data_IF_885391497729
#
_entry.id   IF_885391497729
#
_cell.length_a   1.000
_cell.length_b   1.000
_cell.length_c   1.000
_cell.angle_alpha   90.00
_cell.angle_beta   90.00
_cell.angle_gamma   90.00
#
_symmetry.space_group_name_H-M   'P 1'
#
loop_
_entity.id
_entity.type
_entity.pdbx_description
1 polymer ?
#
# COMPACT_ATOMS: atom_id res chain seq x y z
N UNK A 1 -1.26 16.45 2.52
CA UNK A 1 -1.66 15.91 4.18
C UNK A 1 -0.90 15.97 4.75
N UNK A 2 -1.08 16.42 6.07
CA UNK A 2 0.13 16.00 7.61
C UNK A 2 0.64 13.95 7.18
N UNK A 3 1.80 14.03 7.60
CA UNK A 3 2.25 12.64 7.97
C UNK A 3 1.26 11.94 8.79
N UNK A 4 0.60 10.53 8.45
CA UNK A 4 -0.10 9.58 8.77
C UNK A 4 0.19 8.83 10.19
N UNK A 5 1.51 8.84 10.39
CA UNK A 5 2.76 7.80 10.77
C UNK A 5 3.87 8.87 10.68
N UNK A 6 4.51 8.71 11.91
CA UNK A 6 6.07 9.41 11.90
C UNK A 6 6.99 7.68 11.69
N UNK A 7 7.54 8.00 10.67
CA UNK A 7 8.53 6.55 10.09
C UNK A 7 9.10 6.08 10.73
N UNK A 8 9.79 6.73 11.75
CA UNK A 8 11.18 6.26 13.15
C UNK A 8 10.70 5.44 14.07
N UNK A 9 9.04 5.17 14.20
CA UNK A 9 8.21 4.13 14.90
C UNK A 9 8.32 2.91 13.75
N UNK A 10 8.57 2.56 12.48
CA UNK A 10 8.30 1.84 11.47
C UNK A 10 9.73 0.77 11.77
N UNK A 11 9.75 -0.56 12.60
CA UNK A 11 11.09 -1.33 11.91
C UNK A 11 10.43 -2.18 10.66
N UNK A 12 11.59 -2.45 10.07
CA UNK A 12 10.88 -2.79 8.91
C UNK A 12 11.83 -4.62 9.09
N UNK A 13 12.20 -4.81 10.25
CA UNK A 13 11.97 -6.06 10.24
C UNK A 13 10.90 -6.71 11.21
N UNK A 14 10.31 -6.09 11.45
CA UNK A 14 8.59 -6.62 12.08
C UNK A 14 7.82 -7.18 10.73
N UNK A 15 7.73 -8.45 11.29
CA UNK A 15 6.41 -9.09 10.63
C UNK A 15 4.85 -9.19 11.31
N UNK A 16 4.53 -8.02 10.90
CA UNK A 16 2.66 -7.66 12.09
C UNK A 16 2.05 -8.39 11.43
N UNK A 17 1.95 -8.79 10.24
CA UNK A 17 1.26 -10.03 9.55
C UNK A 17 1.67 -11.20 9.09
N UNK A 18 1.67 -12.30 9.46
CA UNK A 18 2.30 -13.29 8.83
C UNK A 18 1.87 -13.86 7.34
N UNK A 19 2.99 -14.36 6.81
CA UNK A 19 2.78 -14.29 5.29
C UNK A 19 1.83 -15.32 4.20
N UNK A 20 1.29 -16.57 5.49
CA UNK A 20 0.09 -17.24 5.09
C UNK A 20 -1.04 -16.75 5.66
N UNK A 21 -1.24 -15.45 6.20
CA UNK A 21 -2.81 -14.95 6.57
C UNK A 21 -2.53 -13.38 5.47
N UNK A 22 -1.22 -12.98 5.20
CA UNK A 22 -1.15 -11.83 4.30
C UNK A 22 -1.49 -12.50 2.72
N UNK A 23 -1.49 -13.54 2.24
CA UNK A 23 -1.62 -14.28 0.62
C UNK A 23 -3.43 -14.96 1.21
N UNK A 24 -3.95 -15.15 2.06
CA UNK A 24 -5.61 -15.08 2.35
C UNK A 24 -6.07 -14.01 2.38
N UNK A 25 -5.48 -12.56 2.95
CA UNK A 25 -6.15 -11.34 2.33
C UNK A 25 -5.91 -10.77 0.75
N UNK A 26 -4.99 -10.81 0.74
CA UNK A 26 -5.00 -10.46 -0.57
C UNK A 26 -5.01 -11.35 -1.87
N UNK A 27 -5.40 -11.49 -2.61
CA UNK A 27 -5.41 -12.91 -3.40
C UNK A 27 -4.39 -12.58 -4.99
N UNK A 28 -4.19 -11.33 -5.15
CA UNK A 28 -3.41 -10.58 -6.20
C UNK A 28 -2.39 -11.48 -5.87
N UNK A 29 -1.37 -11.94 -7.07
CA UNK A 29 -0.29 -12.45 -7.07
C UNK A 29 0.67 -11.80 -8.34
N UNK A 30 2.09 -12.02 -8.58
CA UNK A 30 3.13 -12.08 -9.86
C UNK A 30 3.40 -10.42 -10.03
N UNK A 31 2.97 -9.70 -10.91
CA UNK A 31 3.04 -8.71 -11.70
C UNK A 31 2.41 -7.66 -10.43
N UNK A 32 1.35 -8.69 -10.43
CA UNK A 32 0.08 -7.24 -9.47
C UNK A 32 -0.14 -7.54 -8.18
N UNK A 33 1.02 -7.98 -7.29
CA UNK A 33 1.20 -8.37 -5.97
C UNK A 33 2.56 -6.71 -5.68
N UNK A 34 1.86 -5.47 -5.32
CA UNK A 34 2.34 -4.67 -5.53
C UNK A 34 2.35 -4.40 -3.57
N UNK A 35 2.30 -5.32 -2.53
CA UNK A 35 2.96 -5.30 -1.15
C UNK A 35 3.70 -7.16 -0.97
N UNK A 36 4.67 -7.09 -0.55
CA UNK A 36 5.47 -8.21 0.23
C UNK A 36 5.76 -8.21 1.68
N UNK A 37 5.19 -7.40 2.45
CA UNK A 37 4.74 -8.00 4.03
C UNK A 37 4.49 -6.37 4.58
N UNK A 38 4.12 -6.67 5.85
CA UNK A 38 3.57 -5.31 6.38
C UNK A 38 4.27 -5.58 7.69
N UNK A 39 4.85 -4.41 7.93
CA UNK A 39 5.46 -4.08 8.81
C UNK A 39 5.46 -3.31 10.09
N UNK A 40 3.78 -3.02 10.19
CA UNK A 40 3.47 -1.71 11.18
C UNK A 40 1.92 -2.32 11.09
N UNK A 41 1.53 -2.68 12.49
CA UNK A 41 0.01 -2.65 12.36
C UNK A 41 -0.65 -2.18 13.24
N UNK A 42 -1.39 -0.96 13.57
CA UNK A 42 -2.01 -1.08 14.85
C UNK A 42 -3.47 -0.79 14.79
N UNK A 43 -4.27 -1.62 15.56
CA UNK A 43 -5.73 -2.08 15.11
C UNK A 43 -6.45 -0.55 15.92
N UNK A 44 -6.15 -0.02 16.92
CA UNK A 44 -7.38 0.77 17.38
C UNK A 44 -6.46 1.99 16.76
N UNK A 45 -5.78 2.36 16.44
CA UNK A 45 -5.11 3.78 15.78
C UNK A 45 -5.57 3.65 14.12
N UNK A 46 -6.10 2.13 14.13
CA UNK A 46 -6.46 1.55 12.54
C UNK A 46 -5.29 2.47 11.65
N UNK A 47 -4.02 2.24 11.90
CA UNK A 47 -2.92 2.71 10.87
C UNK A 47 -2.11 1.02 10.22
N UNK A 48 -1.56 1.05 9.24
CA UNK A 48 -0.76 -0.17 8.69
C UNK A 48 0.39 0.39 7.82
N UNK A 49 1.56 0.23 8.21
CA UNK A 49 2.74 0.22 7.16
C UNK A 49 2.91 -1.13 6.69
N UNK A 50 2.92 -1.10 5.12
CA UNK A 50 3.38 -2.24 4.16
C UNK A 50 4.60 -1.99 3.43
N UNK A 51 5.43 -2.90 3.03
CA UNK A 51 6.32 -2.34 1.98
C UNK A 51 6.48 -3.01 0.86
N UNK A 52 7.01 -2.72 -0.67
CA UNK A 52 7.56 -3.18 -1.92
C UNK A 52 9.08 -2.91 -2.02
N UNK A 53 9.48 -4.13 -2.35
CA UNK A 53 10.49 -4.01 -2.87
C UNK A 53 10.61 -4.23 -4.11
N UNK A 54 10.76 -2.74 -5.18
CA UNK A 54 11.48 -2.97 -6.16
C UNK A 54 12.58 -2.76 -6.92
N UNK A 55 12.36 -3.89 -7.79
CA UNK A 55 13.80 -4.68 -8.11
C UNK A 55 14.37 -4.25 -9.42
N UNK A 56 15.95 -4.15 -10.09
CA UNK A 56 16.51 -3.61 -11.09
C UNK A 56 15.39 -4.56 -12.76
N UNK A 57 15.10 -5.42 -12.34
CA UNK A 57 14.59 -6.73 -13.12
C UNK A 57 12.57 -6.72 -12.91
N UNK A 58 12.50 -5.83 -12.38
CA UNK A 58 10.76 -5.94 -12.37
C UNK A 58 10.19 -5.77 -13.43
N UNK A 59 8.96 -6.23 -13.94
CA UNK A 59 7.97 -6.62 -15.06
C UNK A 59 8.16 -5.30 -16.00
N UNK A 60 7.50 -4.34 -15.31
CA UNK A 60 7.51 -3.02 -15.66
C UNK A 60 8.88 -1.89 -16.23
N UNK A 61 10.15 -2.39 -15.49
CA UNK A 61 11.21 -1.57 -15.87
C UNK A 61 11.72 -1.72 -17.70
N UNK A 62 11.44 -2.67 -17.99
CA UNK A 62 12.14 -2.37 -19.57
C UNK A 62 11.20 -1.80 -20.04
N UNK A 63 10.09 -1.07 -19.49
CA UNK A 63 8.89 -0.29 -20.75
C UNK A 63 8.34 0.91 -19.97
N UNK A 64 8.87 0.91 -18.73
CA UNK A 64 8.61 2.28 -17.70
C UNK A 64 9.96 2.81 -17.26
N UNK A 65 11.06 3.37 -18.18
CA UNK A 65 11.42 3.59 -19.45
C UNK A 65 12.73 2.61 -20.11
N UNK A 66 12.26 2.48 -21.17
CA UNK A 66 14.02 1.98 -21.81
C UNK A 66 15.17 2.82 -21.31
N UNK A 67 16.04 2.16 -20.85
CA UNK A 67 17.34 2.63 -20.24
C UNK A 67 16.87 3.94 -18.92
N UNK A 68 16.00 4.18 -18.35
CA UNK A 68 15.73 4.81 -17.82
C UNK A 68 14.11 4.47 -16.62
N UNK A 69 14.70 3.10 -15.63
CA UNK A 69 13.26 2.99 -15.25
C UNK A 69 13.09 3.91 -13.95
N UNK A 70 11.69 4.06 -14.39
CA UNK A 70 10.30 5.58 -12.94
C UNK A 70 9.69 4.29 -12.54
N UNK A 71 9.09 4.13 -11.49
CA UNK A 71 7.96 3.13 -11.42
C UNK A 71 6.83 3.84 -11.77
N UNK A 72 5.93 2.87 -12.16
CA UNK A 72 4.31 3.90 -13.10
C UNK A 72 3.73 3.94 -11.57
N UNK A 73 3.27 5.56 -11.60
CA UNK A 73 2.56 5.78 -10.63
C UNK A 73 1.38 5.11 -9.90
N UNK A 74 0.74 4.51 -11.34
CA UNK A 74 -0.69 3.51 -11.23
C UNK A 74 -0.04 2.54 -10.24
N UNK A 75 1.21 1.89 -10.22
CA UNK A 75 1.39 1.02 -9.21
C UNK A 75 1.66 0.94 -7.63
N UNK A 76 1.97 2.56 -7.23
CA UNK A 76 1.83 3.25 -6.48
C UNK A 76 0.43 3.01 -5.98
N UNK A 77 -0.60 3.63 -6.91
CA UNK A 77 -2.03 3.32 -6.23
C UNK A 77 -2.44 2.05 -5.69
N UNK A 78 -2.12 1.10 -6.82
CA UNK A 78 -2.03 -0.66 -6.26
C UNK A 78 -1.94 -0.64 -5.18
N UNK A 79 -0.04 -0.44 -4.67
CA UNK A 79 0.03 -1.09 -3.58
C UNK A 79 -0.65 -0.20 -2.44
N UNK A 80 -1.25 0.83 -2.33
CA UNK A 80 -2.04 1.62 -1.28
C UNK A 80 -3.52 0.90 -1.36
N UNK A 81 -3.45 0.81 -2.19
CA UNK A 81 -5.30 0.07 -1.87
C UNK A 81 -5.25 -1.79 -1.48
N UNK A 82 -4.17 -2.29 -1.94
CA UNK A 82 -3.69 -3.54 -1.18
C UNK A 82 -3.63 -3.33 0.28
N UNK A 83 -2.55 -2.02 0.66
CA UNK A 83 -2.38 -1.92 1.92
C UNK A 83 -3.77 -1.64 2.78
N UNK A 84 -4.32 -0.74 2.05
CA UNK A 84 -5.57 0.00 2.75
C UNK A 84 -6.47 -1.43 2.67
N UNK A 85 -6.71 -2.56 2.16
CA UNK A 85 -7.53 -3.75 1.83
C UNK A 85 -6.86 -4.42 3.34
N UNK A 86 -5.98 -4.75 3.30
CA UNK A 86 -5.16 -5.37 4.40
C UNK A 86 -5.35 -4.88 5.60
N UNK A 87 -5.62 -3.33 5.91
CA UNK A 87 -6.52 -2.39 7.25
C UNK A 87 -7.54 -3.23 7.35
N UNK A 88 -8.48 -2.82 5.92
CA UNK A 88 -9.75 -3.19 6.41
C UNK A 88 -10.38 -4.31 6.68
N UNK A 89 -9.54 -5.13 5.95
CA UNK A 89 -10.30 -6.99 6.97
C UNK A 89 -9.45 -7.31 8.38
N UNK A 90 -8.21 -6.36 8.49
CA UNK A 90 -7.52 -7.00 9.63
C UNK A 90 -8.61 -5.59 10.92
N UNK A 91 -9.00 -4.87 10.99
CA UNK A 91 -10.08 -4.20 11.45
C UNK A 91 -11.50 -4.42 11.42
N UNK A 92 -11.88 -5.03 10.49
CA UNK A 92 -13.24 -5.33 10.51
C UNK A 92 -13.44 -6.97 10.80
N UNK A 93 -12.77 -7.66 10.45
CA UNK A 93 -12.89 -9.23 10.30
C UNK A 93 -13.46 -9.08 9.28
N UNK A 94 -13.44 -9.13 8.59
CA UNK A 94 -13.86 -9.75 6.81
C UNK A 94 -13.37 -10.75 6.01
N UNK A 95 -13.03 -11.72 6.50
CA UNK A 95 -12.33 -12.70 5.66
C UNK A 95 -12.97 -13.29 4.52
N UNK A 96 -14.36 -12.90 4.43
CA UNK A 96 -15.24 -13.69 3.04
C UNK A 96 -15.46 -12.76 2.13
N UNK A 97 -15.35 -10.87 2.34
CA UNK A 97 -15.71 -10.03 1.45
C UNK A 97 -14.22 -10.14 0.57
N UNK A 98 -14.23 -10.10 -0.72
CA UNK A 98 -13.66 -9.56 -1.60
C UNK A 98 -13.81 -7.67 -1.69
N UNK A 99 -12.36 -7.09 -1.58
CA UNK A 99 -12.69 -5.50 -1.87
C UNK A 99 -12.46 -5.00 -3.10
N UNK A 100 -13.07 -4.06 -4.22
CA UNK A 100 -13.21 -3.52 -5.01
C UNK A 100 -12.02 -2.22 -4.51
N UNK A 101 -11.88 -1.88 -6.02
CA UNK A 101 -11.29 -0.59 -6.03
C UNK A 101 -12.16 0.62 -6.55
N UNK A 102 -12.88 1.28 -5.81
CA UNK A 102 -14.00 1.67 -5.93
C UNK A 102 -13.82 2.93 -6.33
N UNK A 103 -12.80 3.70 -6.09
CA UNK A 103 -12.08 5.34 -6.57
C UNK A 103 -10.82 5.96 -6.01
N UNK A 104 -10.44 6.75 -6.28
CA UNK A 104 -9.24 7.28 -5.58
C UNK A 104 -9.32 8.94 -6.06
N UNK A 105 -9.18 9.55 -4.80
CA UNK A 105 -9.20 10.66 -4.33
C UNK A 105 -7.88 11.87 -3.85
N UNK A 106 -7.81 13.19 -4.46
CA UNK A 106 -6.30 13.47 -4.88
C UNK A 106 -5.57 13.59 -4.51
N UNK A 107 -5.18 12.37 -5.57
CA UNK A 107 -3.85 11.41 -5.89
C UNK A 107 -2.86 12.24 -6.22
N UNK A 108 -1.68 12.55 -5.32
CA UNK A 108 -0.51 13.85 -6.35
C UNK A 108 1.11 12.48 -5.70
N UNK A 109 1.87 12.36 -6.60
CA UNK A 109 2.78 11.90 -6.63
C UNK A 109 3.81 12.95 -6.87
N UNK A 110 4.94 12.48 -5.38
CA UNK A 110 5.75 13.82 -5.02
C UNK A 110 6.44 13.57 -5.01
N UNK A 111 7.25 12.53 -5.93
CA UNK A 111 8.72 12.28 -6.14
C UNK A 111 9.22 11.41 -7.30
N UNK A 112 10.53 10.62 -8.03
CA UNK A 112 10.43 9.94 -8.83
C UNK A 112 10.47 8.57 -8.00
N UNK A 113 10.14 7.68 -8.32
CA UNK A 113 10.91 6.44 -7.73
C UNK A 113 11.68 5.21 -8.39
N UNK A 114 12.97 4.65 -8.12
CA UNK A 114 13.64 3.91 -9.47
C UNK A 114 13.89 2.55 -9.07
N UNK A 115 14.28 2.10 -8.83
CA UNK A 115 14.73 0.70 -8.48
C UNK A 115 16.19 0.55 -8.81
N UNK A 116 16.98 0.08 -7.77
CA UNK A 116 16.35 -0.59 -6.53
C UNK A 116 15.77 -0.07 -5.89
N UNK A 117 14.60 0.11 -4.95
CA UNK A 117 14.25 0.59 -4.00
C UNK A 117 13.13 -0.02 -2.71
N UNK A 118 13.07 0.16 -2.19
CA UNK A 118 11.86 0.08 -0.83
C UNK A 118 10.95 1.24 -0.82
N UNK A 119 9.80 0.75 -1.15
CA UNK A 119 9.05 1.53 -0.89
C UNK A 119 7.69 1.32 0.19
N UNK A 120 7.44 1.95 1.21
CA UNK A 120 6.60 1.67 2.39
C UNK A 120 5.24 3.16 2.07
N UNK A 121 4.36 2.05 1.92
CA UNK A 121 2.99 2.28 2.12
C UNK A 121 2.18 2.62 3.56
N UNK A 122 1.90 3.91 3.92
CA UNK A 122 1.04 3.99 5.15
C UNK A 122 -0.66 4.56 4.85
N UNK A 123 -0.96 3.65 5.34
CA UNK A 123 -2.85 3.94 5.46
C UNK A 123 -2.93 3.92 6.61
N UNK A 124 -4.51 4.73 6.87
CA UNK A 124 -5.24 4.87 7.75
C UNK A 124 -6.77 4.62 7.22
N UNK A 125 -7.81 5.01 8.35
CA UNK A 125 -9.13 5.01 7.95
C UNK A 125 -9.99 6.52 8.35
N UNK A 126 -10.12 6.85 7.17
CA UNK A 126 -11.06 8.36 7.62
C UNK A 126 -12.42 8.09 7.89
N UNK A 127 -13.04 6.61 7.00
CA UNK A 127 -14.14 6.54 7.41
C UNK A 127 -13.96 4.74 6.89
N UNK A 128 -14.79 3.83 8.04
CA UNK A 128 -14.52 2.83 7.85
C UNK A 128 -16.18 1.68 8.01
N UNK A 129 -16.71 1.63 7.01
CA UNK A 129 -18.03 0.74 7.01
C UNK A 129 -17.75 -0.56 6.42
N UNK A 130 -18.40 -1.74 6.52
CA UNK A 130 -18.58 -2.91 6.02
C UNK A 130 -18.60 -2.51 4.61
N UNK A 131 -19.14 -1.90 3.88
CA UNK A 131 -19.89 -1.59 2.39
C UNK A 131 -19.01 -0.86 1.74
N UNK A 132 -18.06 0.15 2.27
CA UNK A 132 -17.35 0.72 1.62
C UNK A 132 -16.43 1.61 2.72
N UNK A 133 -15.23 1.89 2.37
CA UNK A 133 -14.64 2.36 3.05
C UNK A 133 -13.58 3.54 2.61
N UNK A 134 -13.22 4.92 3.26
CA UNK A 134 -11.88 5.59 2.69
C UNK A 134 -10.78 6.09 3.47
N UNK A 135 -9.99 5.65 2.69
CA UNK A 135 -8.22 5.42 3.38
C UNK A 135 -7.45 6.39 2.80
N UNK A 136 -7.05 7.21 3.73
CA UNK A 136 -5.98 8.57 3.71
C UNK A 136 -5.12 7.83 3.52
N UNK A 137 -4.25 8.07 2.28
CA UNK A 137 -2.63 7.11 1.96
C UNK A 137 -1.11 7.85 1.56
N UNK A 138 -0.74 7.50 2.35
CA UNK A 138 0.82 8.28 1.96
C UNK A 138 2.20 6.99 1.44
N UNK A 139 2.90 7.42 0.58
CA UNK A 139 4.25 6.46 0.13
C UNK A 139 5.42 6.96 0.48
N UNK A 140 6.36 6.51 1.04
CA UNK A 140 7.84 7.21 1.54
C UNK A 140 8.80 5.83 0.62
N UNK A 141 9.76 6.82 0.09
CA UNK A 141 11.01 6.00 -0.33
C UNK A 141 12.37 6.78 0.83
N UNK A 142 13.19 5.84 1.11
CA UNK A 142 14.42 6.75 1.38
C UNK A 142 13.89 8.14 2.52
N UNK A 143 13.26 7.39 2.95
CA UNK A 143 12.23 9.01 4.38
C UNK A 143 11.61 10.10 3.45
N UNK A 144 11.38 9.80 2.17
CA UNK A 144 10.49 11.17 1.36
C UNK A 144 9.83 10.64 1.28
N UNK A 145 8.60 11.56 1.35
CA UNK A 145 6.79 11.45 0.27
C UNK A 145 7.01 11.54 -0.59
N UNK A 146 6.68 10.14 -1.65
CA UNK A 146 6.76 10.06 -3.21
C UNK A 146 5.11 9.87 -3.33
N UNK A 147 4.23 9.80 -2.88
CA UNK A 147 2.95 9.33 -3.10
C UNK A 147 1.72 9.61 -1.80
N UNK A 148 0.88 10.61 -1.84
CA UNK A 148 0.03 10.97 -1.27
C UNK A 148 -1.65 10.86 -1.88
N UNK A 149 -2.76 10.56 -1.21
CA UNK A 149 -3.99 10.33 -1.56
C UNK A 149 -5.23 9.95 -0.75
N UNK A 150 -6.00 9.51 -1.16
CA UNK A 150 -7.30 8.36 -0.63
C UNK A 150 -7.74 7.59 -1.00
N UNK A 151 -7.86 6.30 -1.20
CA UNK A 151 -7.99 5.45 -1.64
C UNK A 151 -9.16 5.22 -1.31
N UNK A 152 -10.44 4.60 -2.44
CA UNK A 152 -11.99 3.94 -1.70
C UNK A 152 -12.25 2.54 -2.06
N UNK A 153 -12.32 2.09 -0.96
CA UNK A 153 -12.61 0.09 -1.11
C UNK A 153 -14.14 0.03 -1.53
N UNK A 154 -14.52 -0.86 -1.57
CA UNK A 154 -16.03 -1.33 -1.85
C UNK A 154 -16.14 -2.70 -1.57
N UNK A 155 -17.04 -3.23 -0.85
CA UNK A 155 -17.28 -4.42 -0.67
C UNK A 155 -17.59 -5.15 -2.11
N UNK A 156 -17.34 -6.17 -2.61
CA UNK A 156 -18.44 -6.83 -4.06
C UNK A 156 -18.43 -8.52 -3.88
#
# INVERSE_FOLDING_TARGET
>A
MPPILDMELVDPEVCAVPEERLRTILPQRYELQMVDSVCYLDHDAKIIVAYKDLKVDDWWTRGHFPGRPIAPGILMCEGAAQTATILWKEVLDLPDVTVGFGGMNKIRFRGLVTPPSRMYFVATASRLGSRMAQFPTQAYVEGKLVFEGTIIGVAI
#
